data_IF_146531946268
#
_entry.id   IF_146531946268
#
_cell.length_a   1.000
_cell.length_b   1.000
_cell.length_c   1.000
_cell.angle_alpha   90.00
_cell.angle_beta   90.00
_cell.angle_gamma   90.00
#
_symmetry.space_group_name_H-M   'P 1'
#
loop_
_entity.id
_entity.type
_entity.pdbx_description
1 polymer ?
#
# COMPACT_ATOMS: atom_id res chain seq x y z
N UNK A 1 -13.50 17.55 -7.36
CA UNK A 1 -14.40 18.01 -6.57
C UNK A 1 -14.56 16.81 -5.13
N UNK A 2 -14.01 17.70 -3.69
CA UNK A 2 -14.10 17.14 -2.97
C UNK A 2 -15.34 17.36 -2.41
N UNK A 3 -16.11 16.38 -2.43
CA UNK A 3 -17.42 16.54 -2.40
C UNK A 3 -18.34 16.48 -0.55
N UNK A 4 -16.84 15.69 0.00
CA UNK A 4 -16.55 15.61 1.38
C UNK A 4 -15.86 16.83 1.97
N UNK A 5 -16.11 17.87 2.64
CA UNK A 5 -14.80 18.50 3.32
C UNK A 5 -14.70 17.98 4.73
N UNK A 6 -13.40 17.79 4.99
CA UNK A 6 -12.91 17.23 5.87
C UNK A 6 -13.40 18.51 7.49
N UNK A 7 -13.86 19.17 7.10
CA UNK A 7 -14.31 20.23 7.93
C UNK A 7 -15.42 20.00 8.94
N UNK A 8 -16.45 19.60 8.11
CA UNK A 8 -18.37 19.58 8.01
C UNK A 8 -18.54 18.15 8.79
N UNK A 9 -17.68 17.21 8.57
CA UNK A 9 -17.86 15.94 8.44
C UNK A 9 -16.44 14.88 8.73
N UNK A 10 -15.91 15.27 9.76
CA UNK A 10 -14.19 14.43 9.66
C UNK A 10 -14.10 13.31 10.12
N UNK A 11 -15.61 12.42 10.86
CA UNK A 11 -15.51 11.08 10.77
C UNK A 11 -15.65 10.12 9.46
N UNK A 12 -17.07 11.10 8.92
CA UNK A 12 -17.09 10.51 7.47
C UNK A 12 -16.07 10.27 6.91
N UNK A 13 -15.55 11.67 6.61
CA UNK A 13 -14.43 11.78 5.31
C UNK A 13 -13.26 10.72 5.77
N UNK A 14 -13.07 10.43 7.06
CA UNK A 14 -11.76 9.53 7.76
C UNK A 14 -12.19 7.93 7.14
N UNK A 15 -13.43 7.67 7.67
CA UNK A 15 -14.18 6.11 7.08
C UNK A 15 -13.98 5.89 5.61
N UNK A 16 -14.82 7.08 5.00
CA UNK A 16 -14.76 6.63 2.88
C UNK A 16 -13.10 6.76 2.84
N UNK A 17 -12.23 7.63 3.45
CA UNK A 17 -11.00 7.11 2.48
C UNK A 17 -10.34 6.04 3.38
N UNK A 18 -10.35 5.78 4.55
CA UNK A 18 -10.14 4.59 5.17
C UNK A 18 -10.40 3.23 4.12
N UNK A 19 -11.76 3.16 3.96
CA UNK A 19 -12.45 1.94 2.79
C UNK A 19 -11.79 1.45 1.56
N UNK A 20 -12.05 2.91 1.58
CA UNK A 20 -11.15 3.05 -0.37
C UNK A 20 -10.10 2.79 -0.72
N UNK A 21 -9.10 2.97 0.29
CA UNK A 21 -7.56 2.26 0.37
C UNK A 21 -7.55 0.77 0.88
N UNK A 22 -8.25 0.41 1.24
CA UNK A 22 -8.30 -0.77 2.44
C UNK A 22 -9.20 -1.95 0.91
N UNK A 23 -10.21 -1.61 0.09
CA UNK A 23 -10.72 -1.79 -1.07
C UNK A 23 -9.27 -1.63 -2.41
N UNK A 24 -8.33 -1.18 -2.31
CA UNK A 24 -7.22 -0.98 -3.58
C UNK A 24 -6.74 -2.31 -3.17
N UNK A 25 -5.94 -1.81 -2.18
CA UNK A 25 -5.37 -3.06 -1.66
C UNK A 25 -5.58 -4.08 -1.82
N UNK A 26 -7.15 -4.72 -1.64
CA UNK A 26 -7.84 -5.86 -1.28
C UNK A 26 -8.15 -6.50 -3.12
N UNK A 27 -8.23 -5.65 -3.81
CA UNK A 27 -8.35 -5.71 -5.09
C UNK A 27 -7.02 -5.83 -6.10
N UNK A 28 -5.74 -5.48 -5.38
CA UNK A 28 -4.88 -5.98 -6.27
C UNK A 28 -4.37 -7.40 -6.02
N UNK A 29 -4.67 -7.74 -4.42
CA UNK A 29 -4.57 -9.27 -3.72
C UNK A 29 -5.38 -10.55 -4.49
N UNK A 30 -6.70 -10.05 -5.03
CA UNK A 30 -7.32 -10.88 -5.44
C UNK A 30 -7.07 -10.63 -6.87
N UNK A 31 -6.78 -9.87 -7.71
CA UNK A 31 -6.48 -9.67 -8.84
C UNK A 31 -5.22 -10.55 -9.03
N UNK A 32 -4.01 -10.65 -8.42
CA UNK A 32 -2.88 -11.41 -8.12
C UNK A 32 -3.14 -12.89 -7.90
N UNK A 33 -4.03 -12.99 -7.11
CA UNK A 33 -4.94 -14.96 -6.27
C UNK A 33 -5.47 -14.66 -7.93
N UNK A 34 -6.11 -14.10 -8.87
CA UNK A 34 -6.45 -14.65 -9.57
C UNK A 34 -5.57 -14.50 -11.33
N UNK A 35 -4.77 -14.15 -11.07
CA UNK A 35 -3.52 -14.56 -12.25
C UNK A 35 -2.81 -15.77 -11.62
N UNK A 36 -2.50 -16.26 -10.57
CA UNK A 36 -2.15 -17.59 -10.00
C UNK A 36 -2.87 -18.77 -10.38
N UNK A 37 -4.40 -18.80 -10.59
CA UNK A 37 -5.34 -20.08 -11.01
C UNK A 37 -5.11 -19.88 -12.99
N UNK A 38 -5.30 -21.42 -13.20
CA UNK A 38 -5.38 -21.55 -14.20
C UNK A 38 -6.68 -21.84 -14.62
N UNK A 39 -7.35 -20.98 -15.89
CA UNK A 39 -8.82 -21.08 -15.75
C UNK A 39 -9.38 -22.05 -17.02
N UNK A 40 -8.26 -22.95 -17.13
CA UNK A 40 -8.61 -24.23 -17.89
C UNK A 40 -9.96 -25.01 -17.94
N UNK A 41 -10.38 -24.79 -16.40
CA UNK A 41 -11.57 -25.38 -16.09
C UNK A 41 -12.08 -24.40 -15.34
N UNK A 42 -13.78 -23.71 -15.12
CA UNK A 42 -14.29 -23.25 -13.40
C UNK A 42 -15.22 -24.36 -13.10
N UNK A 43 -14.48 -24.67 -12.10
CA UNK A 43 -15.27 -26.01 -11.13
C UNK A 43 -15.71 -25.13 -9.64
N UNK A 44 -16.35 -25.57 -9.19
CA UNK A 44 -16.44 -25.07 -7.45
C UNK A 44 -15.46 -25.35 -6.76
N UNK A 45 -14.35 -26.13 -7.30
CA UNK A 45 -12.85 -26.74 -6.71
C UNK A 45 -12.17 -25.11 -7.22
N UNK A 46 -12.30 -24.68 -8.12
CA UNK A 46 -11.79 -23.74 -8.41
C UNK A 46 -11.65 -22.23 -7.92
N UNK A 47 -12.74 -22.46 -7.37
CA UNK A 47 -13.43 -20.79 -6.42
C UNK A 47 -12.81 -21.09 -5.11
N UNK A 48 -13.23 -22.35 -4.54
CA UNK A 48 -12.68 -22.66 -3.48
C UNK A 48 -11.10 -22.37 -3.04
N UNK A 49 -10.35 -22.92 -4.25
CA UNK A 49 -9.02 -22.38 -4.02
C UNK A 49 -8.68 -21.35 -4.01
N UNK A 50 -8.88 -20.10 -4.89
CA UNK A 50 -8.86 -18.86 -4.90
C UNK A 50 -9.38 -18.19 -3.77
N UNK A 51 -10.36 -18.46 -3.24
CA UNK A 51 -10.73 -17.90 -2.12
C UNK A 51 -9.55 -18.08 -1.00
N UNK A 52 -9.28 -19.51 -0.61
CA UNK A 52 -7.96 -20.20 0.21
C UNK A 52 -6.81 -19.23 -0.05
N UNK A 53 -6.15 -18.89 -1.47
CA UNK A 53 -5.12 -18.37 -2.08
C UNK A 53 -5.66 -17.04 -1.54
N UNK A 54 -6.60 -15.76 -1.63
CA UNK A 54 -7.15 -15.01 -0.90
C UNK A 54 -6.63 -14.79 0.29
N UNK A 55 -6.89 -15.61 1.10
CA UNK A 55 -7.32 -15.67 2.44
C UNK A 55 -5.63 -15.46 3.06
N UNK A 56 -5.07 -16.90 2.48
CA UNK A 56 -3.25 -17.71 2.78
C UNK A 56 -2.71 -16.12 2.36
N UNK A 57 -2.84 -15.29 1.42
CA UNK A 57 -1.96 -14.28 0.97
C UNK A 57 -1.88 -13.38 1.75
N UNK A 58 -3.55 -13.04 2.32
CA UNK A 58 -4.28 -11.56 3.13
C UNK A 58 -3.64 -11.59 4.17
N UNK A 59 -3.89 -12.86 5.29
CA UNK A 59 -3.24 -13.05 6.58
C UNK A 59 -1.76 -13.34 6.77
N UNK A 60 -0.95 -13.68 5.89
CA UNK A 60 0.45 -13.85 5.65
C UNK A 60 0.85 -12.45 5.77
N UNK A 61 0.85 -11.95 4.38
CA UNK A 61 0.72 -10.70 4.25
C UNK A 61 0.80 -9.42 5.12
N UNK A 62 -0.56 -9.72 6.19
CA UNK A 62 -0.23 -8.83 7.00
C UNK A 62 0.20 -9.32 8.26
N UNK A 63 0.42 -10.36 8.74
CA UNK A 63 1.32 -10.43 9.99
C UNK A 63 2.54 -10.28 9.55
N UNK A 64 3.39 -9.90 8.33
CA UNK A 64 4.41 -9.64 7.79
C UNK A 64 4.86 -8.17 8.02
N UNK A 65 4.02 -7.32 7.82
CA UNK A 65 3.80 -6.39 8.00
C UNK A 65 3.55 -5.40 8.79
N UNK A 66 2.59 -5.95 9.77
CA UNK A 66 2.81 -5.87 10.93
C UNK A 66 4.01 -5.94 12.22
N UNK A 67 4.66 -7.34 11.74
CA UNK A 67 5.46 -7.57 12.40
C UNK A 67 7.63 -6.63 12.04
N UNK A 68 7.28 -6.01 10.45
CA UNK A 68 8.19 -5.18 10.53
C UNK A 68 7.86 -3.82 10.49
N UNK A 69 6.87 -3.23 10.44
CA UNK A 69 6.38 -2.30 11.28
C UNK A 69 6.48 -2.06 12.65
N UNK A 70 6.51 -2.97 13.38
CA UNK A 70 7.10 -3.12 15.23
C UNK A 70 8.46 -2.95 14.97
N UNK A 71 9.02 -3.96 14.17
CA UNK A 71 10.55 -3.58 14.09
C UNK A 71 11.41 -2.65 13.71
N UNK A 72 10.16 -1.97 12.89
CA UNK A 72 10.68 0.32 12.41
C UNK A 72 10.41 0.96 14.22
N UNK A 73 9.56 0.68 14.94
CA UNK A 73 9.39 1.16 15.95
C UNK A 73 10.53 0.96 17.06
N UNK A 74 10.72 -0.43 16.80
CA UNK A 74 12.12 -0.43 17.67
C UNK A 74 13.35 -0.37 17.23
N UNK A 75 13.65 -0.30 15.66
CA UNK A 75 14.55 -0.11 15.28
C UNK A 75 15.00 1.64 15.65
N UNK A 76 13.93 2.35 15.21
CA UNK A 76 13.88 4.18 15.38
C UNK A 76 14.03 4.42 17.00
N UNK A 77 13.61 3.76 18.16
CA UNK A 77 13.43 3.41 19.77
C UNK A 77 15.17 3.06 20.52
N UNK A 78 15.63 2.32 19.21
CA UNK A 78 17.12 1.73 20.18
C UNK A 78 17.90 3.24 18.90
N UNK A 79 17.50 3.56 17.71
CA UNK A 79 18.80 4.84 17.78
C UNK A 79 18.17 6.00 18.09
N UNK A 80 17.45 5.98 18.95
CA UNK A 80 17.17 7.54 19.68
C UNK A 80 18.05 7.94 20.78
N UNK A 81 18.76 6.81 21.25
CA UNK A 81 20.24 6.58 22.09
C UNK A 81 21.45 7.59 21.45
N UNK A 82 21.23 7.80 19.84
CA UNK A 82 22.44 7.80 19.54
C UNK A 82 23.01 9.44 19.14
N UNK A 83 21.90 10.09 18.42
CA UNK A 83 21.92 11.48 18.15
C UNK A 83 20.73 11.82 17.40
N UNK A 84 19.72 12.73 17.53
CA UNK A 84 18.57 13.44 16.41
C UNK A 84 19.32 13.47 15.08
N UNK A 85 18.30 13.45 13.74
CA UNK A 85 18.80 13.43 12.97
C UNK A 85 17.68 13.47 12.51
N UNK A 86 17.13 14.47 11.81
CA UNK A 86 15.35 14.72 11.19
C UNK A 86 15.55 13.44 9.81
N UNK A 87 16.89 14.13 9.20
CA UNK A 87 16.86 13.37 7.90
C UNK A 87 17.26 11.65 7.93
N UNK A 88 17.89 11.46 9.34
CA UNK A 88 17.61 9.68 9.11
C UNK A 88 16.74 9.46 9.42
N UNK A 89 15.65 9.91 10.96
CA UNK A 89 14.06 9.23 11.20
C UNK A 89 13.27 9.19 9.97
N UNK A 90 13.52 9.96 9.07
CA UNK A 90 12.42 10.22 7.65
C UNK A 90 12.95 9.18 6.78
N UNK A 91 14.35 9.04 6.24
CA UNK A 91 15.24 8.01 5.39
C UNK A 91 14.55 7.00 6.30
N UNK A 92 15.07 5.84 7.25
CA UNK A 92 14.66 4.69 7.59
C UNK A 92 13.30 4.56 7.76
N UNK A 93 12.45 5.66 7.99
CA UNK A 93 11.08 5.16 7.86
C UNK A 93 10.99 4.70 6.74
N UNK A 94 11.14 5.34 5.53
CA UNK A 94 10.88 5.03 3.97
C UNK A 94 11.28 3.74 3.52
N UNK A 95 12.58 3.73 4.15
CA UNK A 95 13.34 2.72 3.78
C UNK A 95 12.93 1.17 4.28
N UNK A 96 12.21 1.29 5.61
CA UNK A 96 11.52 0.03 6.24
C UNK A 96 10.54 -0.28 5.81
N UNK A 97 9.81 0.78 5.53
CA UNK A 97 8.53 0.65 4.54
C UNK A 97 8.94 -0.04 3.26
N UNK A 98 9.63 0.36 2.55
CA UNK A 98 10.35 -0.34 1.05
C UNK A 98 10.64 -2.08 1.32
N UNK A 99 11.57 -1.91 2.66
CA UNK A 99 12.09 -3.12 2.89
C UNK A 99 10.87 -4.20 3.16
N UNK A 100 9.75 -3.70 3.56
CA UNK A 100 8.51 -4.59 3.95
C UNK A 100 8.16 -5.29 2.39
N UNK A 101 8.03 -4.50 1.51
CA UNK A 101 7.49 -4.60 0.11
C UNK A 101 8.99 -5.78 -0.01
N UNK A 102 9.31 -5.64 -0.16
CA UNK A 102 10.74 -6.09 -0.47
C UNK A 102 11.04 -7.80 -0.71
N UNK A 103 10.86 -7.95 0.74
CA UNK A 103 10.94 -9.26 1.57
C UNK A 103 9.44 -9.75 1.47
N UNK A 104 8.56 -9.24 1.01
CA UNK A 104 7.10 -10.06 0.73
C UNK A 104 7.24 -10.66 -0.38
N UNK A 105 7.75 -9.72 -1.67
CA UNK A 105 7.72 -9.93 -2.64
C UNK A 105 9.07 -11.22 -2.89
N UNK A 106 10.08 -11.42 -1.87
CA UNK A 106 11.23 -12.67 -2.13
C UNK A 106 10.46 -13.41 -1.34
N UNK A 107 9.05 -13.80 -1.15
CA UNK A 107 8.71 -14.65 -0.20
C UNK A 107 6.97 -15.41 -0.75
N UNK A 108 6.82 -14.89 -1.89
CA UNK A 108 6.01 -14.86 -2.87
C UNK A 108 4.58 -14.16 -2.47
N UNK A 109 4.46 -13.27 -1.10
CA UNK A 109 3.30 -12.63 -0.41
C UNK A 109 3.16 -11.54 -1.55
N UNK A 110 1.99 -10.86 -1.03
CA UNK A 110 1.12 -9.49 -1.38
C UNK A 110 2.52 -8.83 -0.81
N UNK A 111 2.84 -7.91 -1.65
CA UNK A 111 4.23 -6.93 -1.60
C UNK A 111 3.00 -5.70 -0.72
N UNK A 112 2.08 -4.96 -1.84
CA UNK A 112 1.03 -3.67 -1.85
C UNK A 112 0.56 -3.74 -0.23
N UNK A 113 0.18 -5.16 -0.02
CA UNK A 113 -0.81 -5.27 1.32
C UNK A 113 0.13 -5.57 2.62
N UNK A 114 1.67 -5.77 2.63
CA UNK A 114 2.94 -6.04 3.36
C UNK A 114 2.49 -4.84 3.80
N UNK A 115 3.49 -3.84 2.70
CA UNK A 115 3.75 -2.19 2.97
C UNK A 115 2.45 -1.11 3.08
N UNK A 116 1.38 -1.56 3.00
CA UNK A 116 0.27 -1.02 3.73
C UNK A 116 -0.13 -1.08 5.20
N UNK A 117 -0.29 -2.55 5.49
CA UNK A 117 -0.03 -2.58 6.69
C UNK A 117 1.39 -2.50 7.79
N UNK A 118 2.45 -2.63 6.96
CA UNK A 118 3.61 -1.69 7.55
C UNK A 118 3.01 -0.22 8.07
N UNK A 119 2.63 0.76 7.08
CA UNK A 119 2.32 1.74 7.19
C UNK A 119 1.70 2.21 8.37
N UNK A 120 0.60 1.50 8.25
CA UNK A 120 -0.69 1.48 9.64
C UNK A 120 -0.08 1.53 10.92
N UNK A 121 0.95 0.13 10.77
CA UNK A 121 1.46 0.06 12.31
C UNK A 121 2.80 1.01 12.24
N UNK A 122 3.25 1.46 11.56
CA UNK A 122 4.22 2.98 11.80
C UNK A 122 3.70 3.84 11.97
N UNK A 123 2.53 4.44 11.29
CA UNK A 123 1.70 5.32 11.52
C UNK A 123 1.32 5.60 13.47
N UNK A 124 0.96 4.28 13.75
CA UNK A 124 0.31 4.40 15.22
C UNK A 124 1.82 3.98 16.41
N UNK A 125 2.58 3.25 16.41
CA UNK A 125 3.46 3.26 16.87
C UNK A 125 4.83 4.18 16.50
N UNK A 126 5.39 4.10 15.41
CA UNK A 126 6.82 5.10 15.06
C UNK A 126 6.80 6.27 15.01
N UNK A 127 5.26 6.86 14.48
CA UNK A 127 4.67 8.02 14.95
C UNK A 127 5.19 9.17 16.33
N UNK A 128 5.28 7.78 17.44
CA UNK A 128 5.31 8.52 18.71
C UNK A 128 6.48 8.57 18.99
N UNK A 129 7.67 7.74 18.23
CA UNK A 129 8.94 7.34 18.67
C UNK A 129 9.80 8.67 17.63
N UNK A 130 9.61 9.39 16.94
CA UNK A 130 10.20 10.02 16.33
C UNK A 130 10.13 11.61 16.63
N UNK A 131 10.58 12.70 16.04
CA UNK A 131 10.69 13.92 16.30
C UNK A 131 9.45 14.87 15.73
N UNK A 132 9.41 15.85 16.50
CA UNK A 132 8.04 16.71 15.63
C UNK A 132 8.61 17.08 14.30
N UNK A 133 10.10 17.53 14.24
CA UNK A 133 10.36 17.72 12.65
C UNK A 133 10.55 16.61 12.12
N UNK A 134 10.52 15.26 12.49
CA UNK A 134 10.55 14.62 11.49
C UNK A 134 8.99 13.80 10.95
N UNK A 135 8.27 14.28 12.10
CA UNK A 135 6.53 14.01 11.58
C UNK A 135 6.15 14.69 10.83
N UNK A 136 6.06 16.00 10.82
CA UNK A 136 6.06 17.25 9.68
C UNK A 136 6.56 16.70 7.94
N UNK A 137 8.35 16.41 8.28
CA UNK A 137 9.24 16.44 6.79
C UNK A 137 8.46 15.02 6.23
N UNK A 138 8.13 14.10 7.64
CA UNK A 138 7.37 12.75 6.44
C UNK A 138 6.01 12.65 6.05
N UNK A 139 5.40 13.36 6.62
CA UNK A 139 3.91 13.85 6.21
C UNK A 139 4.27 14.54 4.84
N UNK A 140 4.43 15.91 4.93
CA UNK A 140 4.71 16.65 3.66
C UNK A 140 5.31 15.57 2.49
N UNK A 141 6.53 15.10 2.56
CA UNK A 141 6.97 14.19 2.00
C UNK A 141 6.29 12.83 1.14
N UNK A 142 5.62 12.15 1.95
CA UNK A 142 4.70 11.49 1.38
C UNK A 142 3.32 12.21 0.60
N UNK A 143 2.51 13.07 0.83
CA UNK A 143 2.00 14.21 0.32
C UNK A 143 2.54 14.27 -1.18
N UNK A 144 3.73 14.70 -1.32
CA UNK A 144 4.21 15.93 -2.11
C UNK A 144 4.89 14.19 -3.44
N UNK A 145 5.33 12.68 -3.14
CA UNK A 145 5.12 11.69 -3.85
C UNK A 145 3.89 10.82 -3.95
N UNK A 146 2.81 11.17 -3.66
CA UNK A 146 1.52 10.51 -3.38
C UNK A 146 1.34 11.41 -4.57
N UNK A 147 0.94 13.36 -4.77
CA UNK A 147 0.45 13.71 -5.63
C UNK A 147 1.18 13.50 -7.19
N UNK A 148 2.94 13.08 -6.87
CA UNK A 148 3.39 12.84 -8.29
C UNK A 148 2.81 11.52 -8.72
N UNK A 149 3.04 10.36 -8.42
CA UNK A 149 2.46 9.24 -8.40
C UNK A 149 1.28 9.25 -9.10
N UNK A 150 0.25 9.67 -8.08
CA UNK A 150 -0.93 9.78 -8.77
C UNK A 150 -1.28 10.46 -10.14
N UNK A 151 -0.18 11.85 -10.31
CA UNK A 151 -0.48 12.28 -11.76
C UNK A 151 0.22 11.40 -12.99
N UNK A 152 1.23 10.29 -12.41
CA UNK A 152 1.82 9.85 -13.38
C UNK A 152 0.53 9.04 -13.80
N UNK A 153 -0.11 8.12 -12.67
CA UNK A 153 -1.11 6.72 -12.77
C UNK A 153 -2.06 7.55 -14.26
N UNK A 154 -2.49 8.83 -13.59
CA UNK A 154 -3.18 9.38 -14.62
C UNK A 154 -3.07 10.04 -16.09
N UNK A 155 -1.73 10.06 -16.21
CA UNK A 155 -1.11 10.33 -17.55
C UNK A 155 -1.08 9.27 -18.16
N UNK A 156 -0.53 8.41 -17.71
CA UNK A 156 -0.29 6.90 -18.16
C UNK A 156 -1.48 5.87 -18.45
N UNK A 157 -2.48 5.60 -18.16
CA UNK A 157 -3.98 5.54 -18.18
C UNK A 157 -4.94 6.18 -19.29
N UNK A 158 -4.38 7.20 -19.31
CA UNK A 158 -4.53 8.51 -20.42
C UNK A 158 -4.11 8.29 -21.52
N UNK A 159 -3.16 7.99 -22.00
CA UNK A 159 -2.02 7.54 -22.99
C UNK A 159 -2.64 6.08 -23.53
N UNK A 160 -2.95 5.13 -22.39
CA UNK A 160 -3.03 3.95 -22.71
C UNK A 160 -4.63 4.07 -23.20
N UNK A 161 -5.37 4.64 -22.91
CA UNK A 161 -7.15 5.17 -23.24
C UNK A 161 -7.37 5.81 -24.30
N UNK A 162 -6.28 6.19 -25.09
CA UNK A 162 -6.02 7.35 -26.35
C UNK A 162 -5.77 6.76 -27.59
N UNK A 163 -4.95 5.52 -26.77
CA UNK A 163 -4.00 4.73 -28.13
C UNK A 163 -5.21 3.93 -29.16
N UNK A 164 -5.26 4.49 -30.08
CA UNK A 164 -5.71 4.19 -31.59
C UNK A 164 -5.23 3.23 -32.00
N UNK A 165 -4.55 1.98 -31.77
CA UNK A 165 -4.57 0.99 -31.96
C UNK A 165 -5.30 -0.10 -30.85
N UNK A 166 -5.50 0.30 -29.95
CA UNK A 166 -6.55 -0.55 -29.22
C UNK A 166 -7.70 -0.57 -29.73
N UNK A 167 -7.95 0.58 -30.03
CA UNK A 167 -9.64 0.92 -30.97
C UNK A 167 -9.78 0.41 -32.06
N UNK A 168 -8.83 -0.04 -32.91
CA UNK A 168 -8.75 -0.64 -34.15
C UNK A 168 -8.93 -1.72 -34.03
N UNK A 169 -8.21 -2.40 -33.32
CA UNK A 169 -8.06 -3.92 -32.68
C UNK A 169 -9.76 -4.59 -32.20
N UNK A 170 -9.67 -3.39 -31.14
CA UNK A 170 -11.62 -3.92 -30.12
C UNK A 170 -12.52 -3.77 -31.92
N UNK A 171 -12.34 -2.88 -32.85
CA UNK A 171 -13.42 -3.21 -33.87
C UNK A 171 -13.12 -3.80 -35.22
N UNK A 172 -12.40 -4.53 -34.69
CA UNK A 172 -11.45 -5.51 -36.19
C UNK A 172 -12.26 -7.00 -35.30
N UNK A 173 -12.69 -7.03 -34.29
CA UNK A 173 -13.41 -8.15 -33.49
C UNK A 173 -14.65 -8.52 -33.51
#
# INVERSE_FOLDING_TARGET
MKVLSQDETPFLYSIVFGEGVVNDATSIVLYNSLQSLDFSSINAITAFKLLGTFLYLFFTSTALGISVGLLSAFTIKTLYFGRHSTDREVALMMLLAYLSYLIAELINLSGILTIFFCGIVMSHYTWHNVTESSRITTKHSFATISFIAETFLFIYVGMDALDIDVWKTSKAR
#
